data_IF_429358150044
#
_entry.id   IF_429358150044
#
_cell.length_a   1.000
_cell.length_b   1.000
_cell.length_c   1.000
_cell.angle_alpha   90.00
_cell.angle_beta   90.00
_cell.angle_gamma   90.00
#
_symmetry.space_group_name_H-M   'P 1'
#
loop_
_entity.id
_entity.type
_entity.pdbx_description
1 polymer ?
#
# COMPACT_ATOMS: atom_id res chain seq x y z
N UNK A 1 -3.71 -17.21 14.14
CA UNK A 1 -3.19 -17.90 15.31
C UNK A 1 -1.50 -17.61 14.89
N UNK A 2 -1.08 -17.71 16.58
CA UNK A 2 0.62 -17.44 16.79
C UNK A 2 1.03 -18.99 17.34
N UNK A 3 1.51 -20.22 16.51
CA UNK A 3 1.86 -21.32 17.09
C UNK A 3 3.40 -20.92 17.65
N UNK A 4 3.68 -20.38 17.34
CA UNK A 4 5.51 -19.46 17.52
C UNK A 4 5.37 -18.68 18.93
N UNK A 5 4.27 -18.39 19.53
CA UNK A 5 4.07 -17.31 20.42
C UNK A 5 4.88 -15.79 20.73
N UNK A 6 5.22 -15.43 19.07
CA UNK A 6 5.77 -14.37 18.80
C UNK A 6 4.90 -12.82 19.60
N UNK A 7 6.13 -12.32 20.53
CA UNK A 7 5.40 -11.28 20.87
C UNK A 7 4.87 -10.11 19.70
N UNK A 8 3.62 -10.04 19.43
CA UNK A 8 3.07 -8.99 18.68
C UNK A 8 2.68 -7.61 19.14
N UNK A 9 3.40 -6.69 18.72
CA UNK A 9 3.06 -5.03 19.08
C UNK A 9 2.64 -4.08 17.97
N UNK A 10 1.02 -3.45 18.57
CA UNK A 10 0.38 -3.12 17.05
C UNK A 10 1.26 -1.53 17.45
N UNK A 11 1.57 -0.71 16.82
CA UNK A 11 1.89 0.64 16.45
C UNK A 11 0.84 1.30 15.50
N UNK A 12 0.91 2.72 15.61
CA UNK A 12 0.80 3.41 14.50
C UNK A 12 1.47 3.68 13.26
N UNK A 13 0.71 3.14 12.13
CA UNK A 13 1.65 2.42 11.23
C UNK A 13 2.82 3.92 10.58
N UNK A 14 2.72 4.93 10.89
CA UNK A 14 3.69 5.83 10.70
C UNK A 14 4.74 5.66 11.16
N UNK A 15 4.93 5.61 12.64
CA UNK A 15 5.36 5.13 13.35
C UNK A 15 6.71 3.78 13.23
N UNK A 16 6.15 2.43 12.53
CA UNK A 16 6.91 1.33 12.43
C UNK A 16 7.84 1.42 11.72
N UNK A 17 8.40 2.59 10.76
CA UNK A 17 9.95 2.43 10.72
C UNK A 17 11.14 2.75 11.22
N UNK A 18 10.83 3.60 12.44
CA UNK A 18 11.66 4.16 13.43
C UNK A 18 11.80 3.05 14.14
N UNK A 19 10.77 2.06 14.73
CA UNK A 19 10.80 0.90 15.33
C UNK A 19 12.00 -0.24 15.08
N UNK A 20 12.70 -0.02 13.83
CA UNK A 20 13.11 -0.63 13.09
C UNK A 20 14.61 -1.53 14.23
N UNK A 21 14.87 -0.68 14.72
CA UNK A 21 16.09 -1.23 15.67
C UNK A 21 15.76 -1.81 17.01
N UNK A 22 14.33 -1.84 17.58
CA UNK A 22 13.69 -2.36 19.14
C UNK A 22 12.95 -3.98 18.62
N UNK A 23 12.99 -4.23 17.28
CA UNK A 23 12.01 -5.33 16.95
C UNK A 23 12.82 -6.50 16.27
N UNK A 24 12.60 -7.71 16.16
CA UNK A 24 13.13 -8.15 14.86
C UNK A 24 12.42 -8.59 13.91
N UNK A 25 11.27 -8.09 13.56
CA UNK A 25 10.62 -8.10 12.33
C UNK A 25 9.81 -6.88 12.56
N UNK A 26 8.95 -5.91 11.47
CA UNK A 26 8.10 -4.80 11.35
C UNK A 26 7.44 -5.11 9.98
N UNK A 27 6.13 -5.17 10.15
CA UNK A 27 5.19 -5.61 8.69
C UNK A 27 5.03 -3.65 8.69
N UNK A 28 5.26 -3.17 7.49
CA UNK A 28 5.80 -1.31 7.33
C UNK A 28 4.70 -1.68 5.85
N UNK A 29 3.63 -0.35 5.88
CA UNK A 29 3.09 -0.40 4.77
C UNK A 29 3.97 0.58 3.45
N UNK A 30 3.82 0.13 2.62
CA UNK A 30 5.26 0.77 1.35
C UNK A 30 5.32 2.33 1.26
N UNK A 31 3.69 2.64 1.43
CA UNK A 31 4.72 4.58 1.64
C UNK A 31 5.15 4.70 2.48
N UNK A 32 5.22 4.72 3.72
CA UNK A 32 5.77 4.80 5.17
C UNK A 32 7.22 4.44 4.63
N UNK A 33 7.40 3.14 4.44
CA UNK A 33 9.08 2.86 4.25
C UNK A 33 10.02 3.83 3.41
N UNK A 34 9.35 3.61 1.93
CA UNK A 34 9.78 5.01 1.20
C UNK A 34 9.60 6.09 1.99
N UNK A 35 9.24 6.77 2.03
CA UNK A 35 9.06 7.79 3.48
C UNK A 35 10.24 7.85 4.26
N UNK A 36 10.50 7.10 4.90
CA UNK A 36 11.49 6.95 5.97
C UNK A 36 12.98 6.61 5.21
N UNK A 37 12.81 6.62 3.83
CA UNK A 37 14.16 5.88 3.24
C UNK A 37 14.64 4.58 3.23
N UNK A 38 13.68 3.51 3.17
CA UNK A 38 13.78 2.22 3.18
C UNK A 38 13.25 1.97 1.48
N UNK A 39 14.16 1.03 1.32
CA UNK A 39 13.88 0.49 -0.23
C UNK A 39 13.19 -1.14 -0.10
N UNK A 40 12.48 -1.03 -0.78
CA UNK A 40 11.53 -2.10 -0.84
C UNK A 40 12.66 -3.84 -0.83
N UNK A 41 13.58 -3.12 -1.46
CA UNK A 41 15.10 -4.48 -2.69
C UNK A 41 15.30 -5.18 -1.51
N UNK A 42 15.41 -4.23 0.22
CA UNK A 42 15.83 -4.71 1.25
C UNK A 42 14.94 -5.82 1.82
N UNK A 43 13.38 -5.64 1.65
CA UNK A 43 12.90 -6.23 2.72
C UNK A 43 13.14 -7.69 2.40
N UNK A 44 12.46 -8.46 3.60
CA UNK A 44 12.43 -9.84 3.70
C UNK A 44 11.69 -10.66 2.64
N UNK A 45 10.51 -9.96 3.02
CA UNK A 45 9.20 -10.59 2.09
C UNK A 45 8.76 -9.08 2.06
N UNK A 46 7.75 -8.85 0.81
CA UNK A 46 7.01 -7.70 0.08
C UNK A 46 5.36 -8.72 -0.09
N UNK A 47 4.38 -8.17 -0.07
CA UNK A 47 2.79 -8.63 -1.04
C UNK A 47 2.62 -8.77 -1.93
N UNK A 48 2.72 -9.72 -2.80
CA UNK A 48 2.32 -9.72 -4.33
C UNK A 48 1.46 -8.77 -4.77
N UNK A 49 1.93 -8.20 -5.87
CA UNK A 49 0.31 -7.12 -6.82
C UNK A 49 -1.20 -8.03 -7.09
N UNK A 50 -0.33 -9.43 -7.05
CA UNK A 50 -1.83 -10.54 -8.06
C UNK A 50 -2.22 -11.23 -6.34
N UNK A 51 -1.49 -11.16 -5.23
CA UNK A 51 -2.13 -11.71 -3.97
C UNK A 51 -3.74 -11.02 -3.65
N UNK A 52 -4.25 -11.86 -2.81
CA UNK A 52 -5.65 -11.74 -1.96
C UNK A 52 -5.49 -10.26 -1.19
N UNK A 53 -4.61 -10.26 -0.95
CA UNK A 53 -3.95 -8.84 -0.06
C UNK A 53 -4.32 -7.53 -0.97
N UNK A 54 -3.59 -7.48 -2.04
CA UNK A 54 -3.80 -6.14 -2.93
C UNK A 54 -5.44 -6.09 -3.17
N UNK A 55 -5.85 -7.56 -3.26
CA UNK A 55 -7.31 -7.00 -4.13
C UNK A 55 -8.09 -6.89 -3.17
N UNK A 56 -7.95 -7.66 -1.67
CA UNK A 56 -8.84 -7.31 -0.66
C UNK A 56 -8.95 -5.76 0.02
N UNK A 57 -7.76 -5.65 0.31
CA UNK A 57 -7.32 -4.12 0.86
C UNK A 57 -6.23 -3.11 -0.19
N UNK A 58 -7.06 -3.19 -1.42
CA UNK A 58 -6.93 -2.37 -2.68
C UNK A 58 -7.62 -0.59 -1.75
N UNK A 59 -6.61 0.55 -1.72
CA UNK A 59 -7.10 1.97 -2.25
C UNK A 59 -8.42 1.87 -3.02
N UNK A 60 -9.50 2.42 -2.31
CA UNK A 60 -10.33 2.93 -3.26
C UNK A 60 -11.08 3.96 -3.27
N UNK A 61 -11.59 4.78 -4.31
CA UNK A 61 -12.43 5.89 -4.88
C UNK A 61 -13.91 5.77 -3.77
N UNK A 62 -14.38 5.82 -2.84
CA UNK A 62 -15.56 6.35 -2.08
C UNK A 62 -15.96 7.07 -2.04
N UNK A 63 -17.67 6.92 -3.28
CA UNK A 63 -18.62 8.08 -3.05
C UNK A 63 -20.05 7.63 -2.46
N UNK A 64 -20.71 9.63 -2.29
CA UNK A 64 -21.96 9.12 -1.33
C UNK A 64 -22.81 8.18 -2.33
N UNK A 65 -24.05 7.41 -2.12
CA UNK A 65 -25.12 6.35 -2.44
C UNK A 65 -25.60 7.49 -3.27
N UNK A 66 -25.63 7.30 -4.37
CA UNK A 66 -26.26 7.82 -5.65
C UNK A 66 -25.32 8.91 -6.68
N UNK A 67 -24.14 8.78 -6.33
CA UNK A 67 -23.35 9.44 -6.85
C UNK A 67 -22.65 8.85 -8.06
N UNK A 68 -22.54 7.47 -8.08
CA UNK A 68 -21.93 6.79 -8.76
C UNK A 68 -21.88 7.02 -10.01
N UNK A 69 -23.05 7.80 -10.79
CA UNK A 69 -23.09 7.92 -12.59
C UNK A 69 -22.93 9.58 -12.26
N UNK A 70 -21.92 10.32 -11.41
CA UNK A 70 -21.58 11.80 -11.09
C UNK A 70 -20.45 11.87 -12.29
N UNK A 71 -20.96 12.49 -13.20
CA UNK A 71 -19.61 12.94 -14.47
C UNK A 71 -18.29 13.54 -13.71
N UNK A 72 -18.22 14.41 -12.81
CA UNK A 72 -16.67 14.51 -12.11
C UNK A 72 -16.12 13.19 -11.62
N UNK A 73 -16.88 12.51 -11.13
CA UNK A 73 -16.30 11.00 -10.02
C UNK A 73 -16.01 10.16 -11.35
N UNK A 74 -16.80 9.56 -12.40
CA UNK A 74 -16.10 9.33 -13.69
C UNK A 74 -14.90 10.07 -14.09
N UNK A 75 -14.72 11.34 -14.47
CA UNK A 75 -13.89 11.79 -14.88
C UNK A 75 -12.52 11.41 -14.29
N UNK A 76 -12.57 11.71 -13.09
CA UNK A 76 -11.54 10.84 -11.69
C UNK A 76 -11.27 9.77 -11.73
N UNK A 77 -12.21 8.87 -11.88
CA UNK A 77 -11.57 7.28 -12.30
C UNK A 77 -10.69 7.13 -13.93
N UNK A 78 -11.31 7.71 -14.82
CA UNK A 78 -10.54 7.52 -15.84
C UNK A 78 -9.01 8.06 -15.74
N UNK A 79 -8.76 9.52 -15.40
CA UNK A 79 -7.71 9.94 -15.04
C UNK A 79 -7.05 9.35 -14.00
N UNK A 80 -7.16 8.70 -13.15
CA UNK A 80 -6.64 7.77 -11.66
C UNK A 80 -6.45 6.42 -12.79
N UNK A 81 -6.88 6.00 -13.09
CA UNK A 81 -7.16 4.52 -13.89
C UNK A 81 -5.98 4.23 -14.93
N UNK A 82 -5.58 5.68 -15.19
CA UNK A 82 -4.74 5.63 -16.90
C UNK A 82 -3.50 5.53 -16.63
N UNK A 83 -3.27 4.80 -17.80
CA UNK A 83 -1.72 4.32 -18.12
C UNK A 83 -0.90 5.56 -17.78
N UNK A 84 -0.76 6.60 -18.02
CA UNK A 84 -0.04 7.58 -17.32
C UNK A 84 0.39 7.27 -15.64
N UNK A 85 -0.87 7.41 -15.38
CA UNK A 85 -0.97 7.31 -13.64
C UNK A 85 -0.08 5.72 -13.18
N UNK A 86 -0.26 5.11 -13.57
CA UNK A 86 -0.08 3.87 -13.93
C UNK A 86 1.37 3.30 -13.71
N UNK A 87 1.90 4.58 -14.47
CA UNK A 87 3.10 4.53 -15.20
C UNK A 87 3.97 5.30 -13.99
N UNK A 88 3.75 6.43 -13.61
CA UNK A 88 3.75 7.55 -12.28
C UNK A 88 4.06 6.84 -10.96
N UNK A 89 3.13 6.05 -10.92
CA UNK A 89 3.53 4.90 -9.84
C UNK A 89 4.26 4.07 -9.63
N UNK A 90 4.78 3.59 -10.81
CA UNK A 90 5.91 2.30 -10.93
C UNK A 90 7.20 2.92 -10.65
N UNK A 91 7.21 4.05 -11.52
CA UNK A 91 8.76 5.03 -11.52
C UNK A 91 8.71 5.75 -10.38
N UNK A 92 7.56 6.20 -9.72
CA UNK A 92 8.09 7.07 -8.24
C UNK A 92 8.00 6.05 -7.00
N UNK A 93 7.22 5.04 -6.89
CA UNK A 93 7.10 3.99 -5.92
C UNK A 93 7.98 2.15 -5.77
N UNK A 94 8.56 2.32 -7.53
CA UNK A 94 9.07 1.04 -7.72
C UNK A 94 9.57 -0.31 -6.90
N UNK A 95 7.30 -0.64 -6.79
CA UNK A 95 7.16 -1.53 -6.43
C UNK A 95 6.57 -1.56 -5.10
N UNK A 96 6.88 -0.34 -4.32
CA UNK A 96 6.23 -0.26 -3.09
C UNK A 96 4.99 0.26 -2.76
N UNK A 97 4.73 0.29 -3.57
CA UNK A 97 2.99 0.88 -4.34
C UNK A 97 2.87 -0.12 -5.93
N UNK A 98 1.39 -0.43 -5.58
CA UNK A 98 1.49 -1.15 -6.65
C UNK A 98 0.33 -1.06 -7.23
N UNK A 99 -0.14 -0.20 -8.48
CA UNK A 99 -1.49 -0.18 -9.35
C UNK A 99 -1.98 -1.67 -9.64
N UNK A 100 -3.71 -1.96 -9.23
CA UNK A 100 -3.90 -3.09 -9.42
C UNK A 100 -5.53 -2.60 -10.43
N UNK A 101 -5.08 -1.94 -11.10
CA UNK A 101 -6.31 -1.48 -12.15
C UNK A 101 -5.76 -1.65 -13.35
#
# INVERSE_FOLDING_TARGET
ENPHNYNIVELEAKLLPETLQDVDVSVINGNYAIGAGLKVSDALATESAEGLGASTFANIIAVKEGNEDNAAVKALLDVLQSDAVKAFIEETYQGAVVPVF
#
